data_IF_760756938922
#
_entry.id   IF_760756938922
#
_cell.length_a   1.000
_cell.length_b   1.000
_cell.length_c   1.000
_cell.angle_alpha   90.00
_cell.angle_beta   90.00
_cell.angle_gamma   90.00
#
_symmetry.space_group_name_H-M   'P 1'
#
loop_
_entity.id
_entity.type
_entity.pdbx_description
1 polymer ?
#
# COMPACT_ATOMS: atom_id res chain seq x y z
N UNK A 1 -16.86 -27.03 32.65
CA UNK A 1 -14.88 -26.95 32.52
C UNK A 1 -14.35 -26.23 33.11
N UNK A 2 -13.90 -25.78 33.99
CA UNK A 2 -13.53 -24.01 34.85
C UNK A 2 -12.19 -24.81 34.52
N UNK A 3 -11.15 -23.11 34.26
CA UNK A 3 -9.77 -23.72 34.33
C UNK A 3 -9.79 -22.61 35.43
N UNK A 4 -8.93 -23.44 36.55
CA UNK A 4 -8.53 -22.80 37.62
C UNK A 4 -6.92 -22.21 37.40
N UNK A 5 -6.47 -20.54 37.79
CA UNK A 5 -5.48 -20.44 37.85
C UNK A 5 -3.86 -21.66 38.74
N UNK A 6 -2.92 -21.63 38.02
CA UNK A 6 -1.43 -22.27 39.32
C UNK A 6 -0.71 -21.29 38.44
N UNK A 7 -0.15 -20.08 39.06
CA UNK A 7 1.43 -19.79 39.42
C UNK A 7 1.83 -20.71 40.63
N UNK A 8 3.03 -20.90 40.04
CA UNK A 8 4.22 -20.78 40.88
C UNK A 8 4.74 -19.92 41.00
N UNK A 9 5.76 -19.99 42.47
CA UNK A 9 6.17 -18.69 43.56
C UNK A 9 7.80 -19.36 42.71
N UNK A 10 9.01 -18.60 42.43
CA UNK A 10 10.27 -18.88 43.22
C UNK A 10 11.00 -17.82 42.87
N UNK A 11 11.67 -17.61 44.07
CA UNK A 11 12.63 -16.56 44.74
C UNK A 11 13.97 -16.67 43.84
N UNK A 12 14.63 -15.62 43.80
CA UNK A 12 16.21 -15.88 43.27
C UNK A 12 16.85 -14.09 43.61
N UNK A 13 17.68 -13.84 44.68
CA UNK A 13 18.10 -12.74 44.69
C UNK A 13 19.46 -12.15 43.72
N UNK A 14 19.81 -10.75 43.36
CA UNK A 14 21.06 -10.22 43.10
C UNK A 14 20.76 -8.69 43.38
N UNK A 15 21.46 -8.20 44.12
CA UNK A 15 21.71 -6.63 44.20
C UNK A 15 22.54 -6.40 43.57
N UNK A 16 22.48 -5.13 42.80
CA UNK A 16 23.52 -4.23 42.41
C UNK A 16 23.30 -2.51 42.26
N UNK A 17 24.56 -2.45 42.97
CA UNK A 17 24.95 -0.60 43.95
C UNK A 17 24.94 0.45 42.36
N UNK A 18 24.00 1.34 43.38
CA UNK A 18 24.17 2.75 42.79
C UNK A 18 26.01 3.47 42.64
N UNK A 19 25.90 3.86 41.90
CA UNK A 19 27.34 4.42 41.18
C UNK A 19 26.88 6.06 41.02
N UNK A 20 27.64 6.90 41.77
CA UNK A 20 27.51 8.39 42.01
C UNK A 20 27.93 9.23 40.87
N UNK A 21 26.89 10.48 41.00
CA UNK A 21 27.89 11.32 39.91
C UNK A 21 28.86 12.33 40.81
N UNK A 22 29.58 12.17 39.94
CA UNK A 22 31.13 13.08 40.10
C UNK A 22 30.92 14.43 39.03
N UNK A 23 30.81 15.54 39.87
CA UNK A 23 31.10 17.05 39.37
C UNK A 23 32.48 17.32 37.94
N UNK A 24 32.06 17.53 37.51
CA UNK A 24 33.28 18.03 36.19
C UNK A 24 33.48 19.60 36.51
N UNK A 25 34.32 20.55 37.07
CA UNK A 25 34.71 21.49 36.94
C UNK A 25 35.68 21.58 36.60
N UNK A 26 36.45 22.87 35.60
CA UNK A 26 37.96 23.32 35.08
C UNK A 26 37.39 23.25 33.29
N UNK A 27 37.42 24.53 32.91
CA UNK A 27 38.33 25.44 31.75
C UNK A 27 38.20 26.75 32.20
N UNK A 28 39.38 27.53 31.94
CA UNK A 28 39.18 28.86 31.86
C UNK A 28 40.25 29.20 30.46
N UNK A 29 39.25 30.27 30.06
CA UNK A 29 39.38 30.87 28.49
C UNK A 29 40.91 31.62 28.53
N UNK A 30 41.52 31.35 27.51
CA UNK A 30 42.19 32.85 26.82
C UNK A 30 43.35 31.80 26.04
N UNK A 31 44.55 32.03 24.67
CA UNK A 31 43.98 33.30 24.36
C UNK A 31 44.86 33.08 23.12
N UNK A 32 45.20 34.17 21.68
CA UNK A 32 46.49 35.03 21.22
C UNK A 32 46.45 34.02 19.95
N UNK A 33 45.88 35.02 18.80
CA UNK A 33 46.78 35.22 17.74
C UNK A 33 47.94 34.53 17.27
N UNK A 34 48.75 34.00 15.83
CA UNK A 34 49.34 34.40 15.20
C UNK A 34 49.32 33.70 13.72
N UNK A 35 49.36 34.71 12.58
CA UNK A 35 49.56 34.52 10.81
C UNK A 35 51.02 33.63 11.25
N UNK A 36 51.06 32.53 10.13
CA UNK A 36 51.94 32.64 9.16
C UNK A 36 51.25 32.03 7.68
N UNK A 37 51.50 32.92 7.16
CA UNK A 37 51.23 32.70 5.04
C UNK A 37 51.94 31.66 4.38
N UNK A 38 51.74 30.88 4.11
CA UNK A 38 52.75 29.67 3.01
C UNK A 38 51.33 30.05 1.85
N UNK A 39 51.97 30.72 0.72
CA UNK A 39 51.40 30.29 -0.63
C UNK A 39 51.56 28.93 -1.23
N UNK A 40 50.04 28.94 -1.49
CA UNK A 40 49.83 27.81 -2.76
C UNK A 40 49.29 28.15 -3.95
N UNK A 41 50.37 28.28 -4.80
CA UNK A 41 49.99 28.01 -6.71
C UNK A 41 48.70 27.35 -6.67
N UNK A 42 47.76 28.07 -6.99
CA UNK A 42 46.40 27.72 -7.28
C UNK A 42 46.56 27.16 -8.82
N UNK A 43 46.65 25.73 -9.03
CA UNK A 43 46.03 25.48 -10.48
C UNK A 43 44.62 26.09 -11.03
N UNK A 44 44.55 26.59 -12.33
CA UNK A 44 43.03 26.95 -12.97
C UNK A 44 42.48 25.88 -12.63
N UNK A 45 41.01 26.28 -11.57
CA UNK A 45 40.07 25.55 -11.64
C UNK A 45 39.40 26.11 -13.24
N UNK A 46 39.48 24.10 -13.94
CA UNK A 46 38.27 24.26 -14.70
C UNK A 46 37.22 24.42 -14.61
N UNK A 47 36.54 25.24 -14.80
CA UNK A 47 34.92 25.68 -14.88
C UNK A 47 34.30 24.33 -15.31
N UNK A 48 33.49 23.78 -14.10
CA UNK A 48 32.68 22.80 -14.50
C UNK A 48 31.61 23.11 -14.81
N UNK A 49 30.82 23.47 -15.93
CA UNK A 49 29.76 23.18 -16.23
C UNK A 49 28.91 22.96 -15.47
N UNK A 50 27.72 23.77 -14.48
CA UNK A 50 26.62 22.46 -14.02
C UNK A 50 26.24 21.75 -14.73
N UNK A 51 26.45 20.29 -14.71
CA UNK A 51 25.08 19.70 -15.29
C UNK A 51 23.80 19.93 -15.00
N UNK A 52 22.87 19.92 -15.52
CA UNK A 52 21.40 20.35 -14.67
C UNK A 52 21.18 19.13 -13.81
N UNK A 53 21.04 19.67 -12.84
CA UNK A 53 20.50 18.60 -11.27
C UNK A 53 19.71 17.82 -12.53
N UNK A 54 19.60 16.51 -12.27
CA UNK A 54 18.80 15.57 -12.84
C UNK A 54 17.45 15.55 -11.63
N UNK A 55 16.14 15.75 -12.76
CA UNK A 55 14.75 15.64 -11.79
C UNK A 55 14.83 15.13 -10.83
N UNK A 56 14.53 15.03 -9.53
CA UNK A 56 14.14 14.00 -8.71
C UNK A 56 13.00 13.49 -8.92
N UNK A 57 12.74 12.19 -9.36
CA UNK A 57 11.49 11.11 -10.13
C UNK A 57 11.47 10.51 -9.11
N UNK A 58 10.11 9.84 -8.43
CA UNK A 58 9.64 8.54 -7.85
C UNK A 58 8.61 8.32 -9.22
N UNK A 59 9.18 6.68 -9.68
CA UNK A 59 7.64 5.86 -10.41
C UNK A 59 7.61 5.11 -9.38
N UNK A 60 5.88 4.87 -8.99
CA UNK A 60 4.89 4.08 -8.72
C UNK A 60 4.56 3.26 -9.83
N UNK A 61 4.78 1.73 -9.37
CA UNK A 61 4.11 0.65 -10.20
C UNK A 61 2.63 -0.26 -9.73
N UNK A 62 2.13 -0.19 -10.16
CA UNK A 62 0.99 -1.73 -9.88
C UNK A 62 1.94 -2.89 -10.21
N UNK A 63 1.26 -4.07 -9.23
CA UNK A 63 2.03 -5.17 -9.40
C UNK A 63 1.94 -5.81 -10.71
N UNK A 64 0.55 -6.64 -11.11
CA UNK A 64 -0.54 -7.67 -11.29
C UNK A 64 -0.56 -7.15 -13.07
N UNK A 65 -0.08 -7.39 -14.39
CA UNK A 65 0.08 -7.04 -15.17
C UNK A 65 1.36 -5.84 -15.47
N UNK A 66 1.40 -5.42 -14.64
CA UNK A 66 2.82 -4.24 -15.01
C UNK A 66 3.82 -4.71 -14.42
N UNK A 67 3.80 -5.57 -13.40
CA UNK A 67 5.56 -5.59 -12.95
C UNK A 67 5.59 -6.71 -13.32
N UNK A 68 4.46 -8.06 -13.39
CA UNK A 68 4.48 -9.56 -13.23
C UNK A 68 3.19 -9.67 -14.05
N UNK A 69 3.98 -10.82 -14.70
CA UNK A 69 2.51 -11.47 -15.78
C UNK A 69 1.17 -11.58 -14.99
N UNK A 70 0.04 -11.63 -15.33
CA UNK A 70 -1.15 -12.01 -14.22
C UNK A 70 -0.95 -12.98 -13.34
N UNK A 71 -1.09 -12.94 -12.30
CA UNK A 71 -1.30 -13.80 -11.41
C UNK A 71 0.24 -14.59 -11.29
N UNK A 72 1.01 -14.22 -11.90
CA UNK A 72 2.80 -15.02 -11.57
C UNK A 72 3.77 -14.08 -11.04
N UNK A 73 4.46 -14.73 -10.67
CA UNK A 73 5.93 -14.12 -10.64
C UNK A 73 6.52 -12.97 -11.12
N UNK A 74 7.36 -12.12 -10.37
CA UNK A 74 8.12 -10.99 -11.16
C UNK A 74 9.41 -12.00 -11.75
N UNK A 75 9.75 -12.08 -12.96
CA UNK A 75 11.52 -12.94 -13.62
C UNK A 75 12.39 -11.90 -12.64
N UNK A 76 13.48 -12.46 -12.70
CA UNK A 76 14.79 -12.15 -12.50
C UNK A 76 15.36 -10.51 -13.17
N UNK A 77 14.82 -11.12 -14.48
CA UNK A 77 15.27 -10.03 -15.60
C UNK A 77 14.77 -8.46 -15.27
N UNK A 78 12.96 -8.39 -14.72
CA UNK A 78 12.54 -7.38 -14.25
C UNK A 78 13.08 -6.89 -13.01
N UNK A 79 13.72 -8.01 -12.15
CA UNK A 79 13.75 -7.38 -10.76
C UNK A 79 15.36 -6.83 -11.09
N UNK A 80 16.60 -7.16 -12.15
CA UNK A 80 17.43 -7.02 -11.92
C UNK A 80 17.19 -5.30 -12.81
N UNK A 81 16.25 -5.13 -13.89
CA UNK A 81 16.40 -3.73 -14.81
C UNK A 81 15.44 -2.93 -13.47
N UNK A 82 14.62 -3.12 -12.58
CA UNK A 82 13.86 -2.41 -11.71
C UNK A 82 15.30 -1.84 -10.93
N UNK A 83 16.02 -2.84 -10.04
CA UNK A 83 17.56 -2.72 -9.80
C UNK A 83 18.63 -1.86 -10.02
N UNK A 84 18.70 -1.43 -12.20
CA UNK A 84 19.41 -0.52 -12.51
C UNK A 84 18.21 1.14 -12.22
N UNK A 85 16.94 0.54 -12.37
CA UNK A 85 16.36 1.85 -12.64
C UNK A 85 16.69 2.56 -11.03
N UNK A 86 16.43 2.07 -10.11
CA UNK A 86 16.60 2.74 -8.77
C UNK A 86 17.95 3.62 -8.67
N UNK A 87 18.80 3.00 -9.10
CA UNK A 87 19.95 3.92 -9.55
C UNK A 87 20.06 5.32 -9.92
N UNK A 88 19.01 5.52 -10.52
CA UNK A 88 18.99 6.75 -10.51
C UNK A 88 17.83 7.70 -11.00
N UNK A 89 16.42 7.10 -10.41
CA UNK A 89 15.04 7.80 -9.49
C UNK A 89 14.75 6.56 -8.24
N UNK A 90 13.75 6.91 -7.58
CA UNK A 90 13.06 6.54 -6.58
C UNK A 90 11.90 5.73 -7.07
N UNK A 91 12.05 4.56 -6.60
CA UNK A 91 10.93 3.93 -7.30
C UNK A 91 9.99 3.05 -6.26
N UNK A 92 8.83 2.90 -6.50
CA UNK A 92 7.69 2.34 -5.83
C UNK A 92 6.50 1.35 -5.69
N UNK A 93 6.48 0.50 -5.17
CA UNK A 93 5.18 -0.12 -5.34
C UNK A 93 3.73 -0.25 -4.65
N UNK A 94 2.52 -0.06 -5.63
CA UNK A 94 1.44 -0.11 -4.97
C UNK A 94 0.51 -1.25 -5.14
N UNK A 95 0.30 -1.88 -4.96
CA UNK A 95 -0.94 -3.46 -5.08
C UNK A 95 -2.00 -2.90 -4.05
N UNK A 96 -3.30 -3.10 -4.35
CA UNK A 96 -4.59 -3.73 -3.71
C UNK A 96 -4.48 -5.08 -2.90
N UNK A 97 -3.73 -6.12 -2.96
CA UNK A 97 -3.28 -7.16 -2.36
C UNK A 97 -2.80 -7.02 -1.16
N UNK A 98 -2.89 -7.73 -0.23
CA UNK A 98 -2.15 -7.72 1.57
C UNK A 98 -0.64 -8.21 0.94
N UNK A 99 -0.02 -7.68 1.83
CA UNK A 99 1.05 -7.73 1.72
C UNK A 99 2.17 -9.21 1.54
N UNK A 100 1.49 -10.06 1.97
CA UNK A 100 2.35 -11.24 1.84
C UNK A 100 2.06 -11.90 0.42
N UNK A 101 0.56 -11.50 -0.41
CA UNK A 101 0.57 -11.86 -1.74
C UNK A 101 1.09 -10.74 -2.52
N UNK A 102 1.68 -9.68 -2.09
CA UNK A 102 2.55 -8.81 -2.81
C UNK A 102 3.99 -10.05 -2.97
N UNK A 103 4.57 -9.99 -1.47
CA UNK A 103 5.54 -10.96 -1.61
C UNK A 103 5.92 -12.01 -2.53
N UNK A 104 4.44 -12.84 -2.28
CA UNK A 104 4.63 -14.04 -3.28
C UNK A 104 5.01 -13.68 -4.58
N UNK A 105 4.64 -12.43 -5.03
CA UNK A 105 5.06 -12.16 -6.25
C UNK A 105 6.08 -11.49 -7.03
N UNK A 106 6.49 -10.54 -6.06
CA UNK A 106 8.09 -9.65 -5.95
C UNK A 106 8.84 -10.26 -5.74
N UNK A 107 8.41 -11.62 -4.35
CA UNK A 107 9.22 -11.60 -3.86
C UNK A 107 9.53 -11.31 -2.42
N UNK A 108 10.24 -12.12 -1.55
CA UNK A 108 10.59 -11.94 0.46
C UNK A 108 11.39 -10.70 0.42
N UNK A 109 11.93 -10.29 -0.45
CA UNK A 109 13.35 -9.05 -0.31
C UNK A 109 12.49 -7.73 -1.56
N UNK A 110 11.36 -8.03 -1.16
CA UNK A 110 10.40 -6.86 -2.01
C UNK A 110 10.44 -5.47 -1.36
N UNK A 111 10.61 -5.41 0.43
CA UNK A 111 10.35 -3.96 1.05
C UNK A 111 12.08 -3.68 0.38
N UNK A 112 13.34 -4.65 0.35
CA UNK A 112 14.73 -3.82 0.26
C UNK A 112 14.54 -3.14 -0.92
N UNK A 113 14.11 -4.41 -1.90
CA UNK A 113 14.05 -3.94 -3.40
C UNK A 113 13.27 -2.53 -3.64
N UNK A 114 12.89 -1.65 -3.15
CA UNK A 114 11.98 -0.56 -3.64
C UNK A 114 11.82 1.05 -2.10
N UNK A 115 12.22 1.94 -2.58
CA UNK A 115 12.21 3.00 -1.84
C UNK A 115 10.29 3.33 -0.97
N UNK A 116 10.11 2.94 -1.78
CA UNK A 116 8.21 2.56 -1.03
C UNK A 116 7.79 1.46 -1.46
N UNK A 117 6.98 0.65 -0.69
CA UNK A 117 6.07 0.04 -0.91
C UNK A 117 4.10 0.01 0.17
N UNK A 118 3.67 -0.26 -1.53
CA UNK A 118 2.83 0.29 -0.49
C UNK A 118 1.73 -1.09 -0.88
N UNK A 119 1.24 -1.89 0.25
CA UNK A 119 0.32 -2.83 0.04
C UNK A 119 -0.82 -2.62 0.81
N UNK A 120 -2.34 -2.94 0.06
CA UNK A 120 -3.45 -2.61 0.10
C UNK A 120 -3.85 -1.55 0.27
N UNK A 121 -3.33 -0.92 -1.07
CA UNK A 121 -3.29 0.73 -1.82
C UNK A 121 -2.58 1.58 -0.68
N UNK A 122 -1.71 1.42 -0.04
CA UNK A 122 -0.83 2.30 0.62
C UNK A 122 -1.31 1.79 2.59
N UNK A 123 -2.56 1.17 2.94
CA UNK A 123 -3.00 0.88 4.03
C UNK A 123 -1.77 0.53 4.88
N UNK A 124 -1.14 0.03 4.31
CA UNK A 124 0.33 -0.67 4.70
C UNK A 124 1.63 -0.31 4.35
N UNK A 125 2.26 1.08 4.43
CA UNK A 125 3.23 1.81 4.05
C UNK A 125 4.39 1.42 4.14
N UNK A 126 5.69 1.17 3.68
CA UNK A 126 6.73 1.31 3.94
C UNK A 126 7.28 1.92 3.32
N UNK A 127 8.35 2.68 3.56
CA UNK A 127 9.98 3.54 3.47
C UNK A 127 11.22 3.32 3.48
N UNK A 128 11.87 2.99 3.07
CA UNK A 128 13.05 2.07 3.24
C UNK A 128 13.26 0.86 4.01
N UNK A 129 12.74 0.10 3.96
CA UNK A 129 11.81 -1.58 5.02
C UNK A 129 11.53 -0.77 6.27
N UNK A 130 11.17 0.24 6.44
CA UNK A 130 10.54 0.84 7.48
C UNK A 130 9.07 1.22 7.41
N UNK A 131 8.61 0.30 8.55
CA UNK A 131 6.79 0.71 8.24
C UNK A 131 6.41 2.00 8.58
N UNK A 132 5.66 2.94 7.72
CA UNK A 132 6.00 4.22 8.10
C UNK A 132 4.02 4.93 8.00
N UNK A 133 3.48 3.83 7.81
CA UNK A 133 1.78 3.56 8.29
C UNK A 133 0.91 2.24 7.66
N UNK A 134 0.10 2.29 9.07
CA UNK A 134 -1.04 1.38 9.02
C UNK A 134 -2.27 1.53 9.25
N UNK A 135 -3.50 1.04 8.05
CA UNK A 135 -4.34 1.85 8.54
C UNK A 135 -5.49 0.57 8.60
N UNK A 136 -6.78 0.68 9.42
CA UNK A 136 -7.76 -0.34 9.37
C UNK A 136 -8.71 -0.08 8.94
N UNK A 137 -9.72 -0.62 8.75
CA UNK A 137 -11.29 -0.60 8.65
C UNK A 137 -11.72 0.01 9.92
N UNK A 138 -12.04 -0.91 10.79
CA UNK A 138 -12.55 -0.77 12.05
C UNK A 138 -11.99 0.62 12.70
N UNK A 139 -10.85 0.84 13.03
CA UNK A 139 -10.10 1.96 13.68
C UNK A 139 -10.73 3.23 12.77
N UNK A 140 -10.67 3.15 11.46
CA UNK A 140 -10.88 4.57 10.81
C UNK A 140 -12.61 4.75 10.74
N UNK A 141 -13.42 3.66 10.74
CA UNK A 141 -15.29 3.96 11.10
C UNK A 141 -15.72 3.81 12.70
N UNK A 142 -14.67 3.05 13.18
CA UNK A 142 -15.25 2.65 14.62
C UNK A 142 -15.50 1.42 14.66
N UNK A 143 -15.53 1.00 16.08
CA UNK A 143 -15.81 -0.42 16.52
C UNK A 143 -17.88 0.05 16.53
N UNK A 144 -18.31 0.52 17.11
CA UNK A 144 -19.52 0.91 17.00
C UNK A 144 -20.23 1.06 15.51
N UNK A 145 -19.66 2.01 14.79
CA UNK A 145 -20.53 1.85 12.91
C UNK A 145 -20.32 0.87 12.31
N UNK A 146 -19.29 -0.09 12.99
CA UNK A 146 -18.64 -0.95 12.65
C UNK A 146 -19.68 -2.36 12.70
N UNK A 147 -19.98 -2.43 14.21
CA UNK A 147 -20.74 -3.36 14.50
C UNK A 147 -22.49 -3.43 14.19
N UNK A 148 -23.34 -1.62 13.55
CA UNK A 148 -24.00 -1.04 12.84
C UNK A 148 -24.07 -2.13 11.34
N UNK A 149 -23.07 -1.78 11.22
CA UNK A 149 -23.05 -2.41 9.43
C UNK A 149 -22.77 -3.61 9.18
N UNK A 150 -22.36 -4.44 10.51
CA UNK A 150 -22.06 -6.06 10.16
C UNK A 150 -23.36 -6.47 10.53
N UNK A 151 -24.45 -6.00 11.58
CA UNK A 151 -25.38 -6.42 12.31
C UNK A 151 -26.40 -6.18 10.42
N UNK A 152 -26.42 -4.96 9.98
CA UNK A 152 -26.94 -4.30 8.76
C UNK A 152 -27.24 -5.27 7.44
N UNK A 153 -25.65 -5.93 7.50
CA UNK A 153 -25.64 -6.78 6.29
C UNK A 153 -26.16 -7.85 6.41
N UNK A 154 -26.00 -8.82 8.03
CA UNK A 154 -26.05 -10.07 8.19
C UNK A 154 -28.20 -9.80 8.16
N UNK A 155 -28.53 -8.53 8.70
CA UNK A 155 -29.95 -8.94 8.83
C UNK A 155 -30.68 -8.70 7.47
N UNK A 156 -30.24 -7.97 6.55
CA UNK A 156 -30.36 -7.68 5.14
C UNK A 156 -30.30 -9.32 4.88
N UNK A 157 -29.08 -10.00 4.37
CA UNK A 157 -28.81 -11.03 3.98
C UNK A 157 -29.48 -12.13 4.39
N UNK A 158 -30.13 -12.47 5.71
CA UNK A 158 -30.97 -13.25 6.69
C UNK A 158 -32.49 -12.79 5.41
N UNK A 159 -32.85 -12.17 5.49
CA UNK A 159 -34.36 -11.76 4.80
C UNK A 159 -34.57 -11.94 2.94
N UNK A 160 -33.18 -11.74 2.23
CA UNK A 160 -32.87 -11.68 1.11
C UNK A 160 -33.44 -13.75 1.05
N UNK A 161 -34.30 -14.30 -0.54
CA UNK A 161 -34.29 -15.29 -0.68
C UNK A 161 -33.12 -15.77 -2.12
N UNK A 162 -32.39 -16.46 -2.41
CA UNK A 162 -31.18 -16.90 -3.17
C UNK A 162 -31.63 -18.15 -3.48
N UNK A 163 -31.37 -18.81 -4.55
CA UNK A 163 -31.36 -20.36 -4.89
C UNK A 163 -30.53 -20.85 -4.54
N UNK A 164 -29.11 -20.27 -3.81
CA UNK A 164 -28.18 -20.91 -3.26
C UNK A 164 -27.83 -20.10 -2.34
N UNK A 165 -27.58 -20.37 -0.91
CA UNK A 165 -27.05 -20.32 0.33
C UNK A 165 -25.66 -21.20 0.38
N UNK A 166 -23.97 -20.46 0.84
CA UNK A 166 -23.01 -21.71 1.15
C UNK A 166 -22.82 -20.82 2.39
N UNK A 167 -21.51 -20.03 3.16
CA UNK A 167 -20.74 -19.31 3.80
C UNK A 167 -20.17 -18.25 3.51
N UNK A 168 -19.28 -17.99 4.76
CA UNK A 168 -18.49 -16.66 4.90
C UNK A 168 -19.15 -15.39 3.91
N UNK A 169 -20.40 -14.88 4.03
CA UNK A 169 -21.18 -13.77 3.65
C UNK A 169 -20.70 -12.71 3.81
N UNK A 170 -19.56 -12.02 4.84
CA UNK A 170 -18.66 -11.42 5.05
C UNK A 170 -17.66 -11.29 5.23
N UNK A 171 -16.36 -11.37 4.64
CA UNK A 171 -14.94 -11.81 5.08
C UNK A 171 -14.30 -10.06 5.14
N UNK A 172 -13.76 -9.87 6.49
CA UNK A 172 -13.40 -8.86 6.62
C UNK A 172 -11.77 -8.55 6.88
N UNK A 173 -11.57 -7.89 5.98
CA UNK A 173 -10.03 -7.77 5.63
C UNK A 173 -9.96 -6.57 6.49
N UNK A 174 -8.38 -6.09 6.21
CA UNK A 174 -7.62 -5.20 7.15
C UNK A 174 -8.51 -3.12 6.46
N UNK A 175 -8.34 -3.31 5.59
CA UNK A 175 -8.69 -2.48 4.21
C UNK A 175 -10.09 -2.24 4.12
N UNK A 176 -11.04 -3.21 4.28
CA UNK A 176 -12.50 -3.35 3.93
C UNK A 176 -12.89 -4.47 4.15
N UNK A 177 -14.80 -4.30 4.10
CA UNK A 177 -15.56 -5.79 4.15
C UNK A 177 -15.39 -6.39 2.58
N UNK A 178 -15.30 -7.58 2.46
CA UNK A 178 -15.65 -8.16 0.86
C UNK A 178 -17.38 -8.66 1.25
N UNK A 179 -18.47 -8.54 0.67
CA UNK A 179 -19.81 -9.07 1.22
C UNK A 179 -20.02 -9.70 -0.21
N UNK A 180 -20.92 -10.72 0.26
CA UNK A 180 -21.52 -11.98 -1.01
C UNK A 180 -22.39 -12.82 -0.68
N UNK A 181 -23.64 -12.44 -1.08
CA UNK A 181 -24.96 -12.36 -0.48
C UNK A 181 -24.73 -14.30 -0.72
N UNK A 182 -24.51 -15.12 -2.20
CA UNK A 182 -24.14 -16.60 -1.97
C UNK A 182 -23.61 -17.18 -0.84
N UNK A 183 -22.51 -16.05 -0.49
CA UNK A 183 -21.20 -16.51 0.28
C UNK A 183 -20.00 -17.00 -0.31
N UNK A 184 -18.99 -16.75 0.03
CA UNK A 184 -17.82 -17.05 -0.85
C UNK A 184 -16.86 -18.63 -1.01
N UNK A 185 -17.76 -19.18 -0.03
CA UNK A 185 -17.42 -20.88 -0.12
C UNK A 185 -18.29 -21.93 -0.63
N UNK A 186 -19.23 -20.87 -2.13
CA UNK A 186 -19.82 -21.15 -3.18
C UNK A 186 -18.71 -21.78 -4.10
N UNK A 187 -19.07 -23.19 -4.50
CA UNK A 187 -18.20 -24.16 -6.30
C UNK A 187 -18.13 -23.01 -7.09
N UNK A 188 -17.33 -23.14 -8.13
CA UNK A 188 -17.12 -22.28 -9.50
C UNK A 188 -18.36 -22.28 -10.13
N UNK A 189 -18.83 -23.31 -10.32
CA UNK A 189 -20.30 -23.58 -10.93
C UNK A 189 -21.72 -22.77 -10.10
N UNK A 190 -21.25 -22.99 -8.87
CA UNK A 190 -22.23 -21.98 -8.20
C UNK A 190 -22.40 -20.44 -8.30
N UNK A 191 -20.97 -20.51 -8.61
CA UNK A 191 -20.34 -18.84 -8.46
C UNK A 191 -21.13 -18.43 -9.74
N UNK A 192 -20.45 -18.91 -11.00
CA UNK A 192 -21.50 -18.59 -12.47
C UNK A 192 -22.98 -18.43 -12.67
N UNK A 193 -23.82 -19.52 -12.03
CA UNK A 193 -24.91 -19.38 -11.50
C UNK A 193 -25.41 -18.66 -10.99
N UNK A 194 -24.50 -18.10 -10.06
CA UNK A 194 -24.92 -16.92 -9.18
C UNK A 194 -24.75 -15.26 -10.09
N UNK A 195 -23.85 -15.20 -10.58
CA UNK A 195 -23.82 -14.33 -11.43
C UNK A 195 -25.21 -14.23 -12.61
N UNK A 196 -24.94 -15.15 -13.18
CA UNK A 196 -25.99 -14.95 -13.91
C UNK A 196 -27.59 -14.39 -13.73
N UNK A 197 -28.09 -15.18 -12.12
CA UNK A 197 -28.96 -15.14 -11.17
C UNK A 197 -28.82 -13.18 -11.32
N UNK A 198 -27.77 -12.72 -10.34
CA UNK A 198 -27.62 -11.47 -10.40
C UNK A 198 -27.50 -10.50 -11.10
N UNK A 199 -27.26 -10.93 -12.44
CA UNK A 199 -27.92 -9.70 -13.55
C UNK A 199 -29.33 -9.54 -14.00
N UNK A 200 -30.00 -10.74 -13.62
CA UNK A 200 -31.16 -10.71 -13.73
C UNK A 200 -32.05 -10.22 -12.91
N UNK A 201 -31.38 -10.32 -11.46
CA UNK A 201 -32.62 -9.87 -10.24
C UNK A 201 -31.84 -8.50 -9.61
N UNK A 202 -30.40 -8.14 -9.94
CA UNK A 202 -30.18 -7.05 -9.43
C UNK A 202 -29.79 -7.60 -7.79
N UNK A 203 -29.38 -8.29 -7.06
CA UNK A 203 -29.07 -8.84 -6.00
C UNK A 203 -27.96 -7.39 -5.02
N UNK A 204 -26.92 -7.95 -5.87
CA UNK A 204 -25.55 -6.90 -5.30
C UNK A 204 -25.81 -5.58 -5.67
N UNK A 205 -26.49 -5.07 -6.59
CA UNK A 205 -27.00 -3.29 -7.35
C UNK A 205 -28.21 -3.05 -5.75
N UNK A 206 -29.01 -3.93 -5.76
CA UNK A 206 -30.01 -3.68 -4.98
C UNK A 206 -29.59 -3.27 -3.10
N UNK A 207 -29.03 -4.37 -2.93
CA UNK A 207 -28.16 -4.49 -1.65
C UNK A 207 -26.99 -3.52 -1.38
N UNK A 208 -26.34 -2.92 -2.55
CA UNK A 208 -25.50 -1.76 -2.51
C UNK A 208 -26.44 -0.36 -2.09
N UNK A 209 -27.31 -0.27 -3.12
CA UNK A 209 -28.13 0.93 -2.95
C UNK A 209 -28.45 0.91 -1.62
N UNK A 210 -29.39 0.24 -1.08
CA UNK A 210 -29.33 0.15 0.11
C UNK A 210 -28.83 0.37 1.06
N UNK A 211 -27.59 0.06 0.95
CA UNK A 211 -26.51 0.36 1.58
C UNK A 211 -25.85 1.85 1.80
N UNK A 212 -26.00 2.48 0.12
CA UNK A 212 -25.64 3.24 0.37
C UNK A 212 -26.52 4.75 1.21
N UNK A 213 -27.60 4.32 1.15
CA UNK A 213 -29.16 4.94 1.69
C UNK A 213 -28.52 5.02 3.07
N UNK A 214 -28.37 4.06 4.05
CA UNK A 214 -28.40 3.53 5.11
C UNK A 214 -27.20 4.08 5.69
N UNK A 215 -26.23 4.13 5.46
CA UNK A 215 -24.57 4.77 5.82
C UNK A 215 -24.31 5.25 5.09
N UNK A 216 -24.96 6.62 4.61
CA UNK A 216 -24.55 8.00 3.83
C UNK A 216 -23.42 8.30 4.75
N UNK A 217 -23.34 8.76 6.19
CA UNK A 217 -22.95 9.64 7.11
C UNK A 217 -21.35 9.09 7.14
N UNK A 218 -21.53 7.63 6.75
CA UNK A 218 -20.11 6.86 7.10
C UNK A 218 -19.27 7.33 5.46
N UNK A 219 -19.52 7.98 4.53
CA UNK A 219 -18.68 8.13 3.23
C UNK A 219 -17.92 6.88 3.02
N UNK A 220 -18.48 5.82 2.55
CA UNK A 220 -18.07 4.49 2.36
C UNK A 220 -17.76 4.66 0.90
N UNK A 221 -17.32 3.83 -0.36
CA UNK A 221 -17.23 3.37 -0.89
C UNK A 221 -17.78 1.80 -1.40
N UNK A 222 -18.74 1.34 -2.56
CA UNK A 222 -18.90 -0.14 -2.59
C UNK A 222 -18.41 -0.19 -4.73
N UNK A 223 -17.83 -1.37 -3.95
CA UNK A 223 -17.19 -1.44 -5.68
C UNK A 223 -17.67 -2.98 -6.10
N UNK A 224 -18.60 -3.38 -6.89
CA UNK A 224 -19.39 -4.55 -7.48
C UNK A 224 -18.06 -4.81 -8.14
N UNK A 225 -17.52 -6.15 -7.71
CA UNK A 225 -16.46 -6.86 -8.79
C UNK A 225 -16.72 -8.50 -9.08
N UNK A 226 -16.41 -9.00 -9.73
CA UNK A 226 -16.12 -10.33 -9.83
C UNK A 226 -17.92 -10.92 -10.64
N UNK A 227 -17.69 -11.57 -9.73
CA UNK A 227 -19.57 -12.80 -9.95
C UNK A 227 -20.21 -13.12 -8.91
N UNK A 228 -19.60 -12.66 -7.61
CA UNK A 228 -20.28 -12.85 -6.19
C UNK A 228 -20.30 -12.23 -4.80
N UNK A 229 -19.53 -11.12 -5.04
CA UNK A 229 -19.14 -9.61 -4.43
C UNK A 229 -19.15 -8.51 -4.77
N UNK A 230 -19.19 -7.96 -3.62
CA UNK A 230 -18.81 -6.51 -3.75
C UNK A 230 -17.95 -6.03 -2.41
N UNK A 231 -16.79 -5.14 -2.63
CA UNK A 231 -16.21 -4.30 -1.77
C UNK A 231 -17.21 -2.82 -0.87
N UNK A 232 -16.40 -2.90 0.44
CA UNK A 232 -17.35 -1.87 1.30
C UNK A 232 -16.10 -1.25 1.54
N UNK A 233 -15.54 -0.21 1.90
CA UNK A 233 -14.24 0.62 1.97
C UNK A 233 -14.21 2.13 2.38
N UNK A 234 -13.49 2.74 2.86
CA UNK A 234 -13.82 3.83 3.00
C UNK A 234 -13.98 4.91 1.62
N UNK A 235 -14.09 5.94 1.18
CA UNK A 235 -14.17 7.00 0.19
C UNK A 235 -12.60 7.39 0.12
N UNK A 236 -12.08 7.07 -1.08
CA UNK A 236 -10.63 7.58 -1.15
C UNK A 236 -9.36 6.39 -0.85
N UNK A 237 -10.13 5.09 -0.73
CA UNK A 237 -9.21 4.19 -0.33
C UNK A 237 -8.63 3.04 -1.46
N UNK A 238 -8.51 3.95 -2.70
CA UNK A 238 -8.11 3.58 -3.81
C UNK A 238 -6.55 3.52 -4.05
N UNK A 239 -5.93 3.42 -5.24
CA UNK A 239 -4.28 3.55 -4.87
C UNK A 239 -4.10 4.86 -4.80
N UNK A 240 -4.51 5.99 -5.09
CA UNK A 240 -4.35 7.47 -4.67
C UNK A 240 -4.23 7.55 -3.35
N UNK A 241 -4.71 6.70 -2.44
CA UNK A 241 -4.20 6.52 -0.75
C UNK A 241 -2.75 6.43 -0.35
N UNK A 242 -2.11 5.80 -1.38
CA UNK A 242 -0.70 6.09 -1.17
C UNK A 242 0.48 7.17 -1.11
N UNK A 243 -0.50 7.91 -1.94
CA UNK A 243 0.15 9.42 -2.35
C UNK A 243 0.19 10.43 -1.36
N UNK A 244 -0.28 10.28 -0.41
CA UNK A 244 0.00 11.25 1.45
C UNK A 244 0.42 10.73 2.12
N UNK A 245 1.66 9.18 1.78
CA UNK A 245 3.02 9.18 2.29
C UNK A 245 3.90 9.48 1.27
N UNK A 246 4.00 9.88 0.36
CA UNK A 246 5.08 10.71 -0.69
C UNK A 246 5.20 12.01 -0.33
N UNK A 247 6.31 12.29 0.17
CA UNK A 247 6.48 13.69 0.50
C UNK A 247 6.97 14.36 -1.13
N UNK A 248 6.04 15.19 -1.23
CA UNK A 248 5.89 15.94 -2.60
C UNK A 248 7.37 17.22 -2.38
N UNK A 249 7.82 17.15 -1.41
CA UNK A 249 8.82 18.60 -1.51
C UNK A 249 10.79 17.19 -1.74
N UNK A 250 10.45 16.21 -1.80
CA UNK A 250 11.43 15.33 -2.29
C UNK A 250 11.57 15.13 -3.60
N UNK A 251 10.28 15.41 -4.40
CA UNK A 251 10.27 15.04 -6.15
C UNK A 251 9.67 16.02 -6.93
N UNK A 252 9.73 16.45 -7.98
CA UNK A 252 9.92 17.10 -9.07
C UNK A 252 8.58 16.27 -9.70
N UNK A 253 8.73 15.22 -9.79
CA UNK A 253 7.65 14.82 -10.46
C UNK A 253 7.58 12.82 -9.54
N UNK A 254 6.10 12.50 -10.00
CA UNK A 254 6.15 11.25 -9.75
C UNK A 254 4.94 10.68 -10.94
N UNK A 255 5.39 9.66 -11.44
CA UNK A 255 4.82 8.94 -12.30
C UNK A 255 4.47 7.49 -12.31
N UNK A 256 3.34 6.88 -12.38
CA UNK A 256 2.36 5.87 -12.10
C UNK A 256 2.45 4.83 -13.37
N UNK A 257 2.81 3.95 -13.28
CA UNK A 257 2.77 2.68 -13.97
C UNK A 257 1.04 1.89 -13.74
N UNK A 258 0.72 1.40 -14.79
CA UNK A 258 -0.52 0.62 -14.28
C UNK A 258 -1.31 -0.24 -15.53
N UNK A 259 -1.88 -1.23 -15.58
CA UNK A 259 -2.26 -2.33 -16.67
C UNK A 259 -3.78 -2.03 -16.86
N UNK A 260 -4.74 -1.30 -15.70
CA UNK A 260 -6.09 -1.38 -15.89
C UNK A 260 -6.37 -0.07 -15.33
N UNK A 261 -6.32 1.07 -16.46
CA UNK A 261 -5.81 2.19 -16.29
C UNK A 261 -7.25 2.83 -16.86
N UNK A 262 -8.45 2.34 -17.28
CA UNK A 262 -9.54 2.24 -18.23
C UNK A 262 -10.27 2.95 -16.95
N UNK A 263 -11.73 3.54 -17.02
CA UNK A 263 -12.22 3.80 -16.18
C UNK A 263 -13.20 2.32 -15.70
N UNK A 264 -13.36 2.33 -14.51
CA UNK A 264 -13.52 1.13 -13.90
C UNK A 264 -12.71 0.25 -13.40
N UNK A 265 -11.23 0.23 -14.13
CA UNK A 265 -9.88 -0.52 -13.95
C UNK A 265 -9.34 0.20 -12.36
N UNK A 266 -8.83 -1.19 -11.37
CA UNK A 266 -7.96 -0.13 -10.61
C UNK A 266 -7.02 0.90 -10.37
N UNK A 267 -6.57 1.54 -11.25
CA UNK A 267 -5.22 1.98 -11.31
C UNK A 267 -5.81 3.25 -11.81
N UNK A 268 -7.07 3.48 -12.27
CA UNK A 268 -7.63 4.43 -12.92
C UNK A 268 -7.35 5.73 -12.60
N UNK A 269 -8.02 5.67 -11.04
CA UNK A 269 -7.97 7.19 -9.63
C UNK A 269 -6.27 7.38 -9.57
N UNK A 270 -5.66 6.42 -10.14
CA UNK A 270 -3.79 7.13 -9.47
C UNK A 270 -3.26 7.68 -10.50
N UNK A 271 -3.72 6.62 -12.11
CA UNK A 271 -3.58 7.21 -13.58
C UNK A 271 -3.83 8.45 -13.85
N UNK A 272 -5.43 8.57 -13.23
CA UNK A 272 -6.08 10.21 -13.71
C UNK A 272 -5.88 11.40 -12.65
N UNK A 273 -5.00 10.97 -11.46
CA UNK A 273 -4.37 11.88 -10.81
C UNK A 273 -3.80 12.91 -10.86
N UNK A 274 -4.39 14.69 -10.80
CA UNK A 274 -3.18 15.37 -11.10
C UNK A 274 -1.85 15.75 -10.81
N UNK A 275 -1.45 15.75 -9.94
CA UNK A 275 -0.35 15.14 -9.23
C UNK A 275 0.70 14.27 -9.95
N UNK A 276 0.26 13.31 -10.50
CA UNK A 276 0.37 12.28 -11.24
C UNK A 276 0.60 11.97 -12.66
N UNK A 277 1.84 11.59 -12.94
CA UNK A 277 1.97 11.21 -14.35
C UNK A 277 1.94 9.70 -15.02
N UNK A 278 0.65 9.79 -15.36
CA UNK A 278 0.40 7.96 -15.73
C UNK A 278 0.55 8.08 -16.79
N UNK A 279 1.04 6.51 -17.07
CA UNK A 279 1.42 5.21 -18.34
C UNK A 279 0.98 4.30 -18.06
N UNK A 280 0.09 4.13 -19.04
CA UNK A 280 -0.80 2.84 -19.59
C UNK A 280 0.31 1.87 -20.12
N UNK A 281 0.09 0.80 -19.38
CA UNK A 281 1.15 -0.67 -20.12
C UNK A 281 0.31 -1.55 -20.49
N UNK A 282 0.82 -2.70 -21.33
CA UNK A 282 0.27 -3.57 -21.84
C UNK A 282 0.89 -5.19 -20.99
N UNK A 283 2.08 -4.95 -20.53
CA UNK A 283 2.53 -5.96 -20.04
C UNK A 283 4.03 -5.85 -19.24
N UNK A 284 4.69 -6.66 -18.52
CA UNK A 284 5.61 -6.11 -17.69
C UNK A 284 7.06 -5.91 -18.82
N UNK A 285 7.02 -6.61 -19.94
CA UNK A 285 7.68 -5.72 -20.58
C UNK A 285 7.70 -4.19 -21.65
N UNK A 286 6.33 -4.09 -21.70
CA UNK A 286 6.14 -3.00 -22.36
C UNK A 286 6.38 -1.58 -21.03
N UNK A 287 6.17 -1.83 -19.70
CA UNK A 287 6.70 -1.16 -18.40
C UNK A 287 8.45 -1.06 -18.61
N UNK A 288 9.05 -1.73 -18.83
CA UNK A 288 10.72 -1.86 -19.07
C UNK A 288 11.01 -0.80 -20.02
N UNK A 289 10.56 -1.22 -21.29
CA UNK A 289 10.77 -0.15 -22.46
C UNK A 289 10.24 0.98 -22.34
N UNK A 290 9.15 1.25 -21.52
CA UNK A 290 8.70 2.81 -21.85
C UNK A 290 9.73 3.32 -20.45
N UNK A 291 10.09 2.27 -19.11
CA UNK A 291 11.37 3.25 -18.13
C UNK A 291 12.32 3.25 -18.87
N UNK A 292 12.75 2.88 -19.47
CA UNK A 292 14.16 2.93 -20.40
C UNK A 292 14.13 4.57 -21.09
N UNK A 293 12.99 4.58 -21.80
CA UNK A 293 12.86 5.57 -22.57
C UNK A 293 12.46 7.11 -21.87
N UNK A 294 11.87 6.83 -20.35
CA UNK A 294 11.44 8.08 -19.53
C UNK A 294 12.73 8.28 -19.17
N UNK A 295 13.86 7.08 -18.52
CA UNK A 295 14.87 7.51 -17.36
C UNK A 295 15.86 6.95 -17.78
N UNK A 296 16.36 5.99 -18.57
CA UNK A 296 17.88 5.82 -18.48
C UNK A 296 18.09 5.86 -20.38
N UNK A 297 17.41 6.69 -21.10
CA UNK A 297 17.87 7.04 -22.44
C UNK A 297 19.09 8.53 -21.97
#
# INVERSE_FOLDING_TARGET
IIWADKQPLLSGFATTSRKTLGSVDWLPRAAIRRLLSLSALAAPARSLAAMPATKRTLALFDVDGTLTPARLKITPEMKAFLQELRKTISIGVVGGSDFVKQQEQIGSDSLSNFDYSFAENGLVAYKNDELIAKASFAQKIGEEELQKLINWVLAYLSKITLPIKRGTFIEFRTGMLNISPIGRNCARDERNAFEEYDLKNNIRKDMVAAMQKEFAHLNLTFSIGGQISFDVFPAGWDKTYCLQFVDRSLFDEVHFFGDKTFEGGNDYEIFTHPDVKGHSVTSPDDTKAQCTELFLS
#
